data_IF_977984333888
#
_entry.id   IF_977984333888
#
_cell.length_a   1.000
_cell.length_b   1.000
_cell.length_c   1.000
_cell.angle_alpha   90.00
_cell.angle_beta   90.00
_cell.angle_gamma   90.00
#
_symmetry.space_group_name_H-M   'P 1'
#
loop_
_entity.id
_entity.type
_entity.pdbx_description
1 polymer ?
#
# COMPACT_ATOMS: atom_id res chain seq x y z
N UNK A 1 -24.80 -11.46 -58.00
CA UNK A 1 -25.16 -12.75 -57.97
C UNK A 1 -23.97 -14.00 -58.06
N UNK A 2 -22.95 -14.40 -58.68
CA UNK A 2 -22.31 -15.31 -59.11
C UNK A 2 -21.32 -15.31 -58.18
N UNK A 3 -20.75 -13.90 -57.69
CA UNK A 3 -19.56 -13.73 -56.69
C UNK A 3 -19.47 -13.77 -55.03
N UNK A 4 -20.82 -13.78 -54.84
CA UNK A 4 -21.36 -14.10 -53.41
C UNK A 4 -21.84 -15.67 -53.46
N UNK A 5 -22.39 -16.11 -54.42
CA UNK A 5 -22.29 -17.67 -54.81
C UNK A 5 -21.12 -18.26 -54.68
N UNK A 6 -20.17 -17.67 -55.12
CA UNK A 6 -18.53 -18.49 -55.14
C UNK A 6 -17.99 -18.03 -54.03
N UNK A 7 -18.23 -16.83 -53.27
CA UNK A 7 -17.53 -16.57 -51.57
C UNK A 7 -18.27 -17.84 -50.91
N UNK A 8 -19.46 -18.02 -50.60
CA UNK A 8 -20.42 -19.09 -49.66
C UNK A 8 -20.10 -20.25 -50.05
N UNK A 9 -19.51 -20.88 -51.35
CA UNK A 9 -19.04 -21.97 -51.62
C UNK A 9 -17.79 -22.48 -51.25
N UNK A 10 -16.77 -21.09 -51.41
CA UNK A 10 -15.75 -20.98 -50.89
C UNK A 10 -15.83 -21.66 -49.14
N UNK A 11 -16.23 -20.36 -48.70
CA UNK A 11 -16.19 -20.77 -47.12
C UNK A 11 -17.07 -22.23 -46.73
N UNK A 12 -17.98 -22.78 -47.24
CA UNK A 12 -18.36 -24.16 -47.19
C UNK A 12 -17.53 -25.02 -47.42
N UNK A 13 -16.36 -25.02 -48.91
CA UNK A 13 -15.95 -25.98 -49.02
C UNK A 13 -14.03 -25.76 -48.20
N UNK A 14 -13.92 -24.41 -47.63
CA UNK A 14 -12.74 -24.69 -46.38
C UNK A 14 -13.22 -23.84 -44.88
N UNK A 15 -14.37 -24.48 -44.53
CA UNK A 15 -15.17 -24.33 -43.30
C UNK A 15 -14.45 -24.04 -41.89
N UNK A 16 -13.28 -24.77 -41.76
CA UNK A 16 -12.06 -24.93 -40.91
C UNK A 16 -11.05 -23.41 -41.30
N UNK A 17 -10.37 -23.24 -41.93
CA UNK A 17 -9.83 -22.07 -42.20
C UNK A 17 -10.45 -20.95 -42.31
N UNK A 18 -11.73 -20.90 -42.80
CA UNK A 18 -13.07 -19.73 -42.48
C UNK A 18 -12.83 -19.42 -41.15
N UNK A 19 -13.20 -20.16 -40.63
CA UNK A 19 -13.56 -20.00 -38.74
C UNK A 19 -12.63 -19.76 -37.85
N UNK A 20 -11.25 -20.60 -38.16
CA UNK A 20 -9.99 -19.84 -37.79
C UNK A 20 -9.68 -17.93 -38.30
N UNK A 21 -9.87 -17.80 -39.20
CA UNK A 21 -9.73 -16.65 -39.90
C UNK A 21 -10.42 -15.65 -39.42
N UNK A 22 -12.04 -15.69 -39.22
CA UNK A 22 -12.64 -15.28 -38.10
C UNK A 22 -12.43 -14.75 -36.64
N UNK A 23 -11.61 -16.01 -36.06
CA UNK A 23 -11.66 -16.01 -34.99
C UNK A 23 -10.13 -15.06 -34.60
N UNK A 24 -9.10 -15.33 -36.04
CA UNK A 24 -8.34 -14.00 -35.48
C UNK A 24 -8.32 -12.39 -35.82
N UNK A 25 -9.45 -12.59 -36.88
CA UNK A 25 -9.88 -11.23 -37.08
C UNK A 25 -10.44 -10.65 -35.69
N UNK A 26 -11.85 -11.48 -35.51
CA UNK A 26 -12.16 -10.99 -33.97
C UNK A 26 -11.47 -10.62 -32.68
N UNK A 27 -10.94 -11.63 -32.64
CA UNK A 27 -9.14 -11.46 -31.64
C UNK A 27 -8.60 -10.06 -32.11
N UNK A 28 -8.65 -9.87 -32.88
CA UNK A 28 -7.29 -8.49 -33.97
C UNK A 28 -7.72 -7.66 -33.68
N UNK A 29 -9.71 -7.69 -34.02
CA UNK A 29 -10.06 -6.23 -33.85
C UNK A 29 -10.67 -6.02 -32.40
N UNK A 30 -10.71 -6.77 -31.67
CA UNK A 30 -10.90 -6.63 -29.81
C UNK A 30 -9.66 -6.59 -29.24
N UNK A 31 -8.82 -6.68 -29.68
CA UNK A 31 -6.71 -5.91 -29.35
C UNK A 31 -6.74 -4.69 -29.57
N UNK A 32 -7.16 -4.47 -30.99
CA UNK A 32 -7.19 -3.10 -31.51
C UNK A 32 -8.48 -2.26 -31.18
N UNK A 33 -9.44 -2.38 -30.73
CA UNK A 33 -10.22 -1.87 -29.93
C UNK A 33 -9.76 -1.25 -28.46
N UNK A 34 -9.31 -2.49 -28.08
CA UNK A 34 -8.67 -1.59 -26.57
C UNK A 34 -7.66 -1.38 -26.39
N UNK A 35 -6.41 -1.69 -27.47
CA UNK A 35 -5.55 -0.30 -27.57
C UNK A 35 -5.92 0.99 -28.02
N UNK A 36 -6.90 1.11 -28.81
CA UNK A 36 -7.80 2.77 -29.43
C UNK A 36 -8.31 3.18 -28.28
N UNK A 37 -9.04 2.35 -27.16
CA UNK A 37 -9.34 2.64 -25.79
C UNK A 37 -8.64 3.09 -25.36
N UNK A 38 -7.58 2.92 -24.82
CA UNK A 38 -6.71 3.17 -23.89
C UNK A 38 -5.68 4.56 -24.08
N UNK A 39 -5.61 4.98 -25.76
CA UNK A 39 -5.28 5.68 -25.89
C UNK A 39 -6.09 7.01 -25.68
N UNK A 40 -6.94 6.59 -26.19
CA UNK A 40 -8.42 7.97 -26.11
C UNK A 40 -8.66 8.15 -24.13
N UNK A 41 -8.09 6.74 -23.25
CA UNK A 41 -7.75 7.47 -22.22
C UNK A 41 -6.24 7.85 -21.53
N UNK A 42 -5.87 8.43 -22.06
CA UNK A 42 -4.39 8.68 -21.85
C UNK A 42 -4.15 10.32 -22.70
N UNK A 43 -5.10 10.57 -23.76
CA UNK A 43 -5.43 11.69 -24.36
C UNK A 43 -6.42 12.55 -23.43
N UNK A 44 -7.50 12.05 -22.86
CA UNK A 44 -8.48 12.71 -21.85
C UNK A 44 -7.62 13.05 -20.59
N UNK A 45 -6.93 11.97 -19.96
CA UNK A 45 -5.68 12.54 -18.82
C UNK A 45 -5.01 13.49 -19.30
N UNK A 46 -4.51 13.34 -20.27
CA UNK A 46 -3.48 14.33 -20.54
C UNK A 46 -3.81 15.74 -20.98
N UNK A 47 -5.33 15.73 -21.55
CA UNK A 47 -6.11 17.43 -21.73
C UNK A 47 -6.59 17.90 -20.23
N UNK A 48 -6.95 16.79 -19.06
CA UNK A 48 -7.15 17.65 -18.09
C UNK A 48 -5.80 17.98 -16.99
N UNK A 49 -4.60 17.75 -17.50
CA UNK A 49 -3.26 17.34 -16.79
C UNK A 49 -3.00 19.18 -17.15
N UNK A 50 -3.05 19.02 -18.47
CA UNK A 50 -2.17 20.30 -19.29
C UNK A 50 -3.76 21.60 -18.76
N UNK A 51 -4.58 21.41 -18.58
CA UNK A 51 -5.36 22.64 -17.83
C UNK A 51 -4.99 23.17 -16.34
N UNK A 52 -4.30 22.04 -15.47
CA UNK A 52 -3.42 22.75 -14.45
C UNK A 52 -2.17 23.20 -14.71
N UNK A 53 -1.27 22.59 -15.74
CA UNK A 53 -0.10 23.39 -16.19
C UNK A 53 -0.34 25.02 -17.29
N UNK A 54 -2.17 25.45 -17.34
CA UNK A 54 -2.05 26.09 -18.03
C UNK A 54 -2.35 27.31 -16.79
N UNK A 55 -2.47 27.12 -15.38
CA UNK A 55 -3.05 27.95 -14.44
C UNK A 55 -1.69 29.17 -14.25
N UNK A 56 -2.27 30.10 -14.61
CA UNK A 56 -0.93 31.37 -13.87
C UNK A 56 -0.30 31.32 -12.80
N UNK A 57 0.61 31.37 -12.73
CA UNK A 57 0.99 31.61 -11.41
C UNK A 57 2.28 33.04 -10.76
N UNK A 58 1.68 33.79 -9.71
CA UNK A 58 2.70 34.81 -9.38
C UNK A 58 4.02 34.74 -9.92
N UNK A 59 4.35 35.87 -10.31
CA UNK A 59 6.20 36.22 -10.56
C UNK A 59 7.07 36.06 -9.10
N UNK A 60 6.64 35.87 -8.37
CA UNK A 60 7.36 35.41 -7.05
C UNK A 60 7.19 34.07 -6.85
N UNK A 61 5.76 33.25 -6.80
CA UNK A 61 5.58 32.32 -6.72
C UNK A 61 6.66 30.84 -7.57
N UNK A 62 7.24 30.17 -6.72
CA UNK A 62 7.82 28.93 -6.91
C UNK A 62 7.19 27.97 -7.84
N UNK A 63 7.96 27.17 -8.82
CA UNK A 63 6.86 26.04 -9.03
C UNK A 63 7.28 24.52 -7.93
N UNK A 64 5.95 23.94 -7.63
CA UNK A 64 6.24 23.12 -7.34
C UNK A 64 7.10 21.53 -7.51
N UNK A 65 7.88 21.24 -6.32
CA UNK A 65 9.08 20.23 -7.09
C UNK A 65 8.52 18.60 -6.50
N UNK A 66 8.32 18.15 -7.30
CA UNK A 66 7.90 16.40 -7.37
C UNK A 66 9.20 15.70 -7.69
N UNK A 67 9.54 14.54 -6.91
CA UNK A 67 10.00 14.14 -6.57
C UNK A 67 9.88 12.39 -7.06
N UNK A 68 9.60 11.55 -8.32
CA UNK A 68 9.11 10.42 -8.24
C UNK A 68 10.17 8.85 -7.95
N UNK A 69 10.20 8.63 -7.62
CA UNK A 69 10.97 7.09 -7.21
C UNK A 69 10.56 5.91 -7.65
N UNK A 70 10.99 5.37 -9.03
CA UNK A 70 10.35 4.21 -10.10
C UNK A 70 11.15 3.47 -9.76
N UNK A 71 10.64 2.47 -9.45
CA UNK A 71 11.34 0.93 -9.68
C UNK A 71 11.01 0.39 -11.32
N UNK A 72 12.05 0.09 -11.75
CA UNK A 72 11.91 -0.03 -13.25
C UNK A 72 11.48 -1.56 -13.29
N UNK A 73 11.81 -2.50 -12.56
CA UNK A 73 12.11 -3.98 -12.68
C UNK A 73 10.60 -4.65 -12.00
N UNK A 74 9.91 -3.49 -11.72
CA UNK A 74 8.25 -3.89 -11.24
C UNK A 74 7.64 -4.28 -12.09
N UNK A 75 6.44 -5.36 -11.71
CA UNK A 75 5.41 -5.87 -12.82
C UNK A 75 6.18 -6.68 -14.16
N UNK A 76 7.07 -7.84 -13.99
CA UNK A 76 8.20 -7.91 -14.94
C UNK A 76 8.72 -7.05 -15.64
N UNK A 77 9.41 -6.43 -15.52
CA UNK A 77 10.36 -5.44 -16.16
C UNK A 77 9.14 -4.53 -17.44
N UNK A 78 7.91 -4.46 -16.68
CA UNK A 78 7.41 -3.41 -17.27
C UNK A 78 6.68 -2.15 -17.43
N UNK A 79 7.30 -2.12 -15.79
CA UNK A 79 7.10 -0.62 -14.96
C UNK A 79 7.69 0.60 -15.80
N UNK A 80 8.73 0.79 -16.31
CA UNK A 80 9.65 2.05 -16.89
C UNK A 80 8.62 2.11 -18.24
N UNK A 81 8.07 1.01 -18.57
CA UNK A 81 7.68 1.19 -19.95
C UNK A 81 6.45 1.84 -19.33
N UNK A 82 5.62 1.29 -18.47
CA UNK A 82 3.66 1.55 -18.21
C UNK A 82 4.22 3.12 -17.50
N UNK A 83 5.14 3.73 -17.08
CA UNK A 83 5.21 4.84 -16.20
C UNK A 83 5.33 5.64 -17.45
N UNK A 84 6.05 5.72 -18.60
CA UNK A 84 6.69 6.43 -19.37
C UNK A 84 5.29 6.81 -20.31
N UNK A 85 4.70 5.92 -20.03
CA UNK A 85 3.68 5.74 -21.40
C UNK A 85 2.35 6.46 -21.07
N UNK A 86 2.17 6.36 -19.36
CA UNK A 86 0.77 6.36 -18.94
C UNK A 86 0.85 7.89 -17.83
N UNK A 87 2.00 7.70 -16.92
CA UNK A 87 1.92 8.72 -15.88
C UNK A 87 2.87 9.82 -16.79
N UNK A 88 4.19 9.84 -16.93
CA UNK A 88 5.12 10.80 -17.35
C UNK A 88 4.58 12.00 -17.96
N UNK A 89 3.68 11.88 -18.94
CA UNK A 89 3.08 13.06 -19.99
C UNK A 89 2.37 13.97 -19.05
N UNK A 90 1.55 12.90 -18.19
CA UNK A 90 0.73 13.93 -17.49
C UNK A 90 0.86 14.56 -16.18
N UNK A 91 1.99 14.07 -15.38
CA UNK A 91 3.01 15.18 -14.79
C UNK A 91 3.62 15.81 -15.31
N UNK A 92 4.49 15.59 -16.57
CA UNK A 92 5.35 16.83 -17.45
C UNK A 92 4.52 17.93 -17.87
N UNK A 93 2.58 17.72 -18.28
CA UNK A 93 1.71 18.68 -18.33
C UNK A 93 1.44 19.65 -17.18
N UNK A 94 1.62 19.10 -16.22
CA UNK A 94 0.95 19.75 -15.05
C UNK A 94 1.54 21.09 -14.25
N UNK A 95 2.54 21.43 -14.81
CA UNK A 95 3.41 22.41 -14.31
C UNK A 95 3.98 22.45 -13.05
N UNK A 96 4.82 21.13 -12.63
CA UNK A 96 5.62 20.91 -11.77
C UNK A 96 6.92 20.73 -12.29
N UNK A 97 7.70 21.08 -11.31
CA UNK A 97 9.38 20.09 -11.54
C UNK A 97 9.52 18.99 -10.94
N UNK A 98 9.33 18.00 -12.29
CA UNK A 98 9.39 16.53 -11.79
C UNK A 98 10.69 15.94 -12.02
N UNK A 99 11.70 15.66 -10.68
CA UNK A 99 12.22 14.60 -11.11
C UNK A 99 12.46 13.05 -11.05
N UNK A 100 12.50 12.41 -11.61
CA UNK A 100 12.80 10.85 -12.13
C UNK A 100 13.78 10.22 -11.79
N UNK A 101 13.72 9.79 -10.37
CA UNK A 101 14.90 8.79 -9.83
C UNK A 101 14.29 7.51 -10.02
N UNK A 102 15.12 6.41 -10.76
CA UNK A 102 15.00 5.04 -11.13
C UNK A 102 15.79 4.43 -10.15
N UNK A 103 15.35 3.52 -9.53
CA UNK A 103 16.13 2.52 -8.61
C UNK A 103 16.47 1.14 -9.39
N UNK A 104 17.77 0.80 -9.03
CA UNK A 104 18.36 -0.41 -10.12
C UNK A 104 18.42 -1.64 -9.15
N UNK A 105 18.43 -1.76 -8.24
CA UNK A 105 18.21 -2.54 -7.05
C UNK A 105 17.46 -2.64 -5.67
N UNK A 106 17.07 -3.53 -4.51
CA UNK A 106 16.01 -3.91 -3.77
C UNK A 106 16.92 -3.03 -2.56
N UNK A 107 16.21 -2.19 -1.88
CA UNK A 107 16.95 -1.59 -1.42
C UNK A 107 17.43 -0.27 -1.35
N UNK A 108 17.99 0.03 -2.52
CA UNK A 108 18.40 1.39 -3.00
C UNK A 108 17.27 2.51 -2.53
N UNK A 109 16.49 2.40 -2.90
CA UNK A 109 14.88 3.18 -2.63
C UNK A 109 15.27 3.95 -1.52
N UNK A 110 15.49 2.92 -0.05
CA UNK A 110 15.48 3.21 0.96
C UNK A 110 16.85 4.46 1.42
N UNK A 111 17.73 3.75 0.92
CA UNK A 111 19.18 4.25 0.86
C UNK A 111 18.81 6.14 0.10
N UNK A 112 18.29 6.24 -0.64
CA UNK A 112 18.00 6.61 -1.34
C UNK A 112 17.00 8.13 -0.33
N UNK A 113 16.05 7.88 0.15
CA UNK A 113 15.58 8.52 0.95
C UNK A 113 16.29 9.08 2.01
N UNK A 114 17.28 8.28 2.66
CA UNK A 114 17.63 8.75 3.96
C UNK A 114 18.58 10.22 2.90
N UNK A 115 19.16 10.21 1.92
CA UNK A 115 20.27 11.31 1.78
C UNK A 115 19.06 12.69 0.79
N UNK A 116 17.75 11.99 0.47
CA UNK A 116 17.00 12.81 -0.57
C UNK A 116 16.80 14.79 0.27
N UNK A 117 17.05 15.31 -0.82
CA UNK A 117 16.54 17.03 -0.18
C UNK A 117 14.99 17.17 0.06
N UNK A 118 14.72 18.01 0.46
CA UNK A 118 12.83 18.14 0.74
C UNK A 118 12.20 18.80 -0.59
N UNK A 119 11.40 18.06 -0.86
CA UNK A 119 10.42 18.51 -2.17
C UNK A 119 9.15 18.53 -1.42
N UNK A 120 8.16 19.39 -2.59
CA UNK A 120 6.81 19.69 -1.67
C UNK A 120 5.68 18.50 -1.93
N UNK A 121 6.20 17.39 -3.11
CA UNK A 121 5.97 15.69 -3.16
C UNK A 121 6.48 15.35 -3.61
N UNK A 122 6.20 13.74 -2.99
CA UNK A 122 7.20 12.54 -3.15
C UNK A 122 6.08 11.93 -3.91
N UNK A 123 6.55 10.65 -5.12
CA UNK A 123 5.42 10.05 -5.98
C UNK A 123 6.37 8.73 -5.74
N UNK A 124 5.93 7.61 -4.70
CA UNK A 124 6.44 6.32 -5.32
C UNK A 124 5.69 5.69 -6.53
N UNK A 125 5.85 5.14 -7.47
CA UNK A 125 5.61 4.80 -8.79
C UNK A 125 6.57 3.23 -8.94
N UNK A 126 5.69 2.28 -8.25
CA UNK A 126 5.81 0.71 -7.95
C UNK A 126 4.87 -0.20 -7.72
N UNK A 127 5.27 -1.19 -7.00
CA UNK A 127 5.02 -1.70 -6.22
C UNK A 127 4.82 -2.01 -4.92
N UNK A 128 4.04 -2.85 -3.85
CA UNK A 128 3.86 -2.74 -2.44
C UNK A 128 5.52 -2.69 -1.61
N UNK A 129 6.50 -3.38 -2.41
CA UNK A 129 7.70 -3.49 -1.85
C UNK A 129 8.81 -2.02 -2.04
N UNK A 130 8.53 -1.80 -3.20
CA UNK A 130 8.87 -0.35 -3.24
C UNK A 130 8.36 0.71 -2.53
N UNK A 131 7.14 1.00 -2.01
CA UNK A 131 6.25 1.65 -1.03
C UNK A 131 7.02 1.63 0.51
N UNK A 132 6.96 -0.13 0.89
CA UNK A 132 7.92 -0.10 1.91
C UNK A 132 9.04 0.51 1.90
N UNK A 133 9.86 0.06 0.71
CA UNK A 133 11.32 0.58 1.02
C UNK A 133 11.25 2.27 1.50
N UNK A 134 10.63 2.92 0.61
CA UNK A 134 10.66 4.36 0.96
C UNK A 134 10.08 4.88 1.83
N UNK A 135 8.83 4.45 2.43
CA UNK A 135 8.32 4.61 3.99
C UNK A 135 9.18 4.34 4.69
N UNK A 136 9.94 3.32 4.34
CA UNK A 136 10.98 2.67 5.81
C UNK A 136 12.07 3.72 5.72
N UNK A 137 12.72 3.83 4.38
CA UNK A 137 13.91 5.15 4.32
C UNK A 137 13.50 6.54 4.71
N UNK A 138 12.29 7.08 4.64
CA UNK A 138 11.86 8.26 5.19
C UNK A 138 12.06 8.52 7.13
N UNK A 139 11.26 7.01 6.91
CA UNK A 139 10.62 7.16 8.96
C UNK A 139 12.37 6.90 9.49
N UNK A 140 13.31 6.23 8.88
CA UNK A 140 14.30 6.02 9.40
C UNK A 140 15.41 6.97 9.90
N UNK A 141 14.78 8.48 9.50
CA UNK A 141 15.43 9.89 9.14
C UNK A 141 15.43 10.30 10.30
N UNK A 142 16.35 11.07 10.61
CA UNK A 142 16.32 11.59 12.25
C UNK A 142 15.71 13.17 12.06
N UNK A 143 15.62 13.77 10.72
CA UNK A 143 14.34 14.58 10.32
C UNK A 143 12.54 14.23 9.57
N UNK A 144 12.54 13.27 10.17
CA UNK A 144 11.52 12.24 10.04
C UNK A 144 10.05 13.22 9.94
N UNK A 145 9.65 13.90 11.31
CA UNK A 145 9.06 14.88 11.64
C UNK A 145 8.29 15.64 10.51
N UNK A 146 9.80 16.20 9.81
CA UNK A 146 9.51 17.18 8.51
C UNK A 146 8.94 16.69 7.30
N UNK A 147 9.51 15.73 7.06
CA UNK A 147 8.83 14.61 5.80
C UNK A 147 7.54 13.62 6.32
N UNK A 148 7.19 13.11 7.04
CA UNK A 148 5.94 12.90 7.27
C UNK A 148 4.49 14.37 7.32
N UNK A 149 5.05 15.07 7.02
CA UNK A 149 4.31 16.30 6.20
C UNK A 149 4.08 16.12 4.97
N UNK A 150 5.23 16.09 4.10
CA UNK A 150 5.30 16.33 2.67
C UNK A 150 4.47 15.18 2.24
N UNK A 151 3.49 15.13 1.22
CA UNK A 151 2.23 14.34 0.86
C UNK A 151 2.96 13.49 -0.17
N UNK A 152 2.36 12.12 -0.11
CA UNK A 152 2.98 10.96 -0.77
C UNK A 152 1.70 10.48 -1.52
N UNK A 153 2.20 10.55 -3.20
CA UNK A 153 1.43 9.92 -4.27
C UNK A 153 1.88 8.44 -4.45
N UNK A 154 1.31 7.70 -4.27
CA UNK A 154 1.14 6.36 -4.93
C UNK A 154 1.15 5.91 -6.70
N UNK A 155 1.87 5.80 -7.36
CA UNK A 155 1.29 5.21 -8.76
C UNK A 155 1.34 3.48 -8.82
N UNK A 156 -0.10 2.39 -8.99
CA UNK A 156 0.72 1.12 -8.77
C UNK A 156 0.76 0.44 -10.06
N UNK A 157 2.38 0.61 -10.41
CA UNK A 157 2.47 -0.77 -11.39
C UNK A 157 2.71 -1.76 -11.01
N UNK A 158 2.92 -1.94 -9.74
CA UNK A 158 3.24 -3.61 -9.22
C UNK A 158 1.89 -4.20 -9.80
N UNK A 159 2.05 -5.81 -9.89
CA UNK A 159 1.47 -6.98 -10.03
C UNK A 159 0.07 -6.85 -9.31
N UNK A 160 0.18 -6.50 -7.79
CA UNK A 160 -0.75 -6.37 -6.91
C UNK A 160 0.17 -5.27 -6.23
N UNK A 161 -0.94 -4.46 -5.26
CA UNK A 161 -0.91 -3.07 -4.92
C UNK A 161 -2.23 -2.86 -3.49
N UNK A 162 -1.44 -3.76 -2.59
CA UNK A 162 -2.71 -3.70 -1.72
C UNK A 162 -2.91 -2.61 -0.92
N UNK A 163 -2.36 -0.98 -0.90
CA UNK A 163 -2.97 0.07 -0.63
C UNK A 163 -3.59 1.16 -1.64
N UNK A 164 -3.46 0.55 -2.99
CA UNK A 164 -4.13 0.74 -4.12
C UNK A 164 -5.72 1.00 -4.02
N UNK A 165 -6.11 -0.35 -3.47
CA UNK A 165 -7.61 -0.19 -3.28
C UNK A 165 -8.45 0.99 -2.08
N UNK A 166 -7.35 1.14 -1.34
CA UNK A 166 -7.54 2.13 -0.69
C UNK A 166 -8.02 3.74 -0.45
N UNK A 167 -6.54 4.16 -1.72
CA UNK A 167 -6.11 5.76 -2.03
C UNK A 167 -7.14 5.55 -3.77
N UNK A 168 -7.43 4.82 -4.04
CA UNK A 168 -7.81 4.90 -5.81
C UNK A 168 -8.88 4.34 -6.26
N UNK A 169 -9.63 5.07 -6.92
CA UNK A 169 -10.97 3.77 -7.56
C UNK A 169 -10.41 3.04 -8.21
N UNK A 170 -10.59 1.46 -8.10
CA UNK A 170 -10.79 0.86 -8.89
C UNK A 170 -10.93 0.47 -10.26
N UNK A 171 -10.66 0.19 -11.00
CA UNK A 171 -10.61 -0.09 -12.32
C UNK A 171 -10.41 -1.68 -13.03
N UNK A 172 -11.00 -2.16 -14.33
CA UNK A 172 -10.88 -2.90 -14.69
C UNK A 172 -9.56 -2.83 -15.90
N UNK A 173 -9.56 -1.68 -15.95
CA UNK A 173 -8.41 -1.27 -17.07
C UNK A 173 -6.89 -0.65 -16.57
N UNK A 174 -5.50 -1.56 -16.03
CA UNK A 174 -4.51 -0.81 -15.53
C UNK A 174 -3.71 0.45 -16.30
N UNK A 175 -4.24 0.95 -17.45
CA UNK A 175 -4.04 2.20 -18.05
C UNK A 175 -4.89 3.36 -17.02
N UNK A 176 -6.04 2.97 -17.16
CA UNK A 176 -6.92 3.56 -16.11
C UNK A 176 -6.76 3.77 -15.12
N UNK A 177 -6.31 2.98 -14.01
CA UNK A 177 -5.93 2.52 -12.53
C UNK A 177 -4.51 3.89 -12.28
N UNK A 178 -3.61 3.75 -13.88
CA UNK A 178 -2.48 4.37 -13.03
C UNK A 178 -3.00 6.20 -14.07
N UNK A 179 -3.29 6.29 -15.17
CA UNK A 179 -3.86 7.47 -15.22
C UNK A 179 -4.64 8.08 -14.24
N UNK A 180 -5.45 7.40 -13.54
CA UNK A 180 -6.24 8.11 -12.70
C UNK A 180 -5.73 8.47 -11.13
N UNK A 181 -4.49 7.51 -10.95
CA UNK A 181 -4.00 7.35 -9.66
C UNK A 181 -2.94 8.93 -9.69
N UNK A 182 -2.11 9.25 -11.09
CA UNK A 182 -1.63 10.33 -11.34
C UNK A 182 -2.70 11.43 -11.63
N UNK A 183 -3.45 11.83 -11.81
CA UNK A 183 -4.41 12.64 -11.88
C UNK A 183 -4.62 13.21 -10.32
N UNK A 184 -4.98 12.01 -9.60
CA UNK A 184 -5.58 12.12 -8.47
C UNK A 184 -4.40 13.13 -7.13
N UNK A 185 -3.38 12.94 -8.05
CA UNK A 185 -2.07 13.37 -7.09
C UNK A 185 -2.04 14.89 -7.27
N UNK A 186 -2.32 14.91 -8.92
CA UNK A 186 -2.40 16.78 -9.50
C UNK A 186 -3.59 17.34 -8.83
N UNK A 187 -4.94 16.84 -8.55
CA UNK A 187 -5.83 17.34 -7.49
C UNK A 187 -5.56 17.59 -6.40
N UNK A 188 -4.51 17.01 -6.06
CA UNK A 188 -4.27 17.67 -4.48
C UNK A 188 -5.22 17.49 -3.10
N UNK A 189 -5.82 16.02 -3.38
CA UNK A 189 -6.43 15.69 -2.41
C UNK A 189 -6.25 14.94 -1.10
N UNK A 190 -5.58 14.73 0.14
CA UNK A 190 -4.89 14.31 0.88
C UNK A 190 -5.69 13.45 1.90
N UNK A 191 -5.56 12.49 2.25
CA UNK A 191 -5.69 11.42 3.66
C UNK A 191 -4.34 11.21 4.20
N UNK A 192 -4.82 11.67 5.55
CA UNK A 192 -3.61 10.88 6.45
C UNK A 192 -3.58 9.34 7.02
N UNK A 193 -2.49 8.80 6.86
CA UNK A 193 -2.26 6.90 6.83
C UNK A 193 -1.72 6.73 8.14
N UNK A 194 -2.02 5.69 8.62
CA UNK A 194 -1.63 5.54 10.02
C UNK A 194 -0.32 4.26 9.47
N UNK A 195 0.70 4.17 10.23
CA UNK A 195 1.92 3.40 9.91
C UNK A 195 2.17 2.40 11.28
N UNK A 196 2.51 1.30 10.39
CA UNK A 196 2.85 0.48 11.68
C UNK A 196 4.20 0.49 11.38
N UNK A 197 5.13 0.08 13.15
CA UNK A 197 6.40 0.26 13.23
C UNK A 197 7.03 -1.26 13.81
N UNK A 198 7.52 -1.78 13.41
CA UNK A 198 8.23 -3.48 13.60
C UNK A 198 9.10 -3.17 13.66
N UNK A 199 9.77 -3.64 15.04
CA UNK A 199 10.77 -3.77 15.21
C UNK A 199 11.20 -5.18 15.88
N UNK A 200 12.24 -5.34 15.05
CA UNK A 200 13.22 -6.64 16.20
C UNK A 200 13.78 -6.18 16.89
N UNK A 201 14.46 -7.38 17.77
CA UNK A 201 15.78 -7.22 19.07
C UNK A 201 16.92 -6.68 18.45
N UNK A 202 17.21 -7.02 17.66
CA UNK A 202 18.45 -6.39 16.69
C UNK A 202 18.63 -5.69 15.70
N UNK A 203 17.26 -5.84 14.84
CA UNK A 203 17.47 -4.97 13.57
C UNK A 203 16.64 -3.51 13.67
N UNK A 204 17.31 -2.37 12.55
CA UNK A 204 16.45 -1.96 12.58
C UNK A 204 15.12 -1.38 11.99
N UNK A 205 14.04 -0.45 12.66
CA UNK A 205 12.46 -1.03 12.54
C UNK A 205 12.40 -0.70 11.47
N UNK A 206 11.43 -1.56 10.82
CA UNK A 206 10.97 -1.72 9.25
C UNK A 206 9.65 -1.26 9.77
N UNK A 207 8.85 -0.31 8.76
CA UNK A 207 7.78 0.61 8.76
C UNK A 207 6.36 -0.28 7.63
N UNK A 208 5.47 -0.12 7.93
CA UNK A 208 4.18 -1.23 7.09
C UNK A 208 3.57 0.14 7.12
N UNK A 209 2.24 -0.04 6.05
CA UNK A 209 0.92 0.57 5.85
C UNK A 209 0.05 -0.80 6.11
N UNK A 210 0.40 -1.46 5.56
CA UNK A 210 -1.08 -2.98 5.61
C UNK A 210 -1.02 -3.50 6.29
N UNK A 211 -0.11 -4.25 6.85
CA UNK A 211 0.58 -4.82 8.02
C UNK A 211 1.39 -6.63 8.03
N UNK A 212 1.57 -7.15 9.27
CA UNK A 212 2.42 -8.07 8.96
C UNK A 212 1.62 -9.59 9.19
N UNK A 213 1.81 -10.17 7.77
CA UNK A 213 0.99 -11.70 7.89
C UNK A 213 2.11 -12.75 7.93
N UNK A 214 1.92 -13.76 8.89
CA UNK A 214 2.29 -14.97 9.28
C UNK A 214 1.54 -15.91 9.63
N UNK A 215 2.13 -17.58 8.57
CA UNK A 215 1.26 -18.43 9.04
C UNK A 215 0.84 -19.42 7.74
N UNK A 216 0.27 -20.47 7.08
CA UNK A 216 -0.02 -21.75 6.20
C UNK A 216 -0.38 -20.67 5.15
N UNK A 217 -1.52 -19.27 4.96
CA UNK A 217 -1.92 -19.04 3.78
C UNK A 217 -1.05 -17.85 3.12
N UNK A 218 0.43 -17.47 3.87
CA UNK A 218 1.00 -16.50 3.54
C UNK A 218 2.43 -17.94 2.75
N UNK A 219 2.46 -18.94 3.71
CA UNK A 219 3.80 -19.67 2.91
C UNK A 219 2.55 -21.00 1.64
N UNK A 220 1.78 -20.37 1.35
CA UNK A 220 0.77 -20.77 0.62
C UNK A 220 1.39 -20.01 -0.83
N UNK A 221 1.08 -18.53 -0.29
CA UNK A 221 1.30 -17.79 -1.35
C UNK A 221 2.29 -17.28 -1.66
N UNK A 222 3.41 -17.67 -1.38
CA UNK A 222 4.97 -17.49 -1.73
C UNK A 222 5.14 -19.02 -2.81
N UNK A 223 4.41 -19.81 -2.94
CA UNK A 223 4.54 -20.93 -3.25
C UNK A 223 3.19 -21.04 -5.22
N UNK A 224 2.57 -19.92 -5.08
CA UNK A 224 1.51 -20.16 -5.86
C UNK A 224 2.60 -19.49 -7.24
N UNK A 225 3.54 -18.60 -7.38
CA UNK A 225 4.13 -17.81 -8.31
C UNK A 225 4.72 -19.50 -9.13
N UNK A 226 5.30 -20.43 -8.31
CA UNK A 226 5.72 -21.75 -9.36
C UNK A 226 4.99 -22.97 -9.90
N UNK A 227 3.88 -22.81 -9.32
CA UNK A 227 2.75 -23.40 -10.35
C UNK A 227 2.33 -22.49 -11.65
N UNK A 228 3.02 -21.86 -11.87
CA UNK A 228 2.40 -21.47 -13.60
C UNK A 228 2.54 -21.85 -14.59
N UNK A 229 2.08 -22.85 -14.50
CA UNK A 229 1.60 -23.86 -15.42
C UNK A 229 0.51 -24.84 -15.53
N UNK A 230 -0.49 -24.11 -14.21
CA UNK A 230 -1.10 -24.87 -14.15
C UNK A 230 -2.34 -23.46 -14.26
N UNK A 231 -2.20 -22.56 -14.54
CA UNK A 231 -2.84 -21.27 -15.11
C UNK A 231 -4.36 -21.55 -13.82
N UNK A 232 -4.88 -21.47 -14.18
CA UNK A 232 -6.15 -20.78 -13.79
C UNK A 232 -6.40 -21.48 -11.95
N UNK A 233 -5.81 -22.80 -12.51
CA UNK A 233 -5.91 -23.61 -10.96
C UNK A 233 -5.01 -23.71 -10.08
N UNK A 234 -4.05 -22.83 -10.40
CA UNK A 234 -2.54 -22.48 -9.66
C UNK A 234 -2.48 -22.61 -8.26
N UNK A 235 -3.89 -21.65 -7.74
CA UNK A 235 -3.83 -21.10 -6.93
C UNK A 235 -4.81 -22.46 -5.79
N UNK A 236 -5.48 -23.43 -6.19
CA UNK A 236 -6.11 -23.98 -5.64
C UNK A 236 -5.44 -25.25 -5.42
N UNK A 237 -4.77 -25.58 -6.54
CA UNK A 237 -3.62 -26.56 -6.56
C UNK A 237 -2.23 -26.48 -5.43
N UNK A 238 -2.05 -24.91 -5.17
CA UNK A 238 -0.73 -24.80 -3.96
C UNK A 238 -1.58 -24.98 -2.84
N UNK A 239 -3.09 -24.79 -2.46
CA UNK A 239 -3.30 -24.94 -1.25
C UNK A 239 -3.91 -26.46 -1.08
N UNK A 240 -3.94 -27.10 -2.33
CA UNK A 240 -4.23 -28.71 -2.06
C UNK A 240 -3.11 -29.44 -1.89
N UNK A 241 -1.97 -29.09 -2.55
CA UNK A 241 -0.54 -29.42 -2.76
C UNK A 241 -0.05 -29.73 -1.35
N UNK A 242 -0.16 -28.30 -0.73
CA UNK A 242 0.30 -28.00 0.79
C UNK A 242 -0.36 -28.94 2.12
N UNK A 243 -1.70 -28.71 1.47
CA UNK A 243 -2.66 -29.78 2.82
C UNK A 243 -1.87 -31.35 2.52
N UNK A 244 -1.27 -32.16 1.49
CA UNK A 244 -0.63 -33.44 1.60
C UNK A 244 0.36 -33.52 1.60
N UNK A 245 1.14 -32.26 1.83
CA UNK A 245 2.41 -32.56 2.38
C UNK A 245 2.32 -32.69 4.19
N UNK A 246 1.47 -31.70 4.64
CA UNK A 246 1.21 -31.46 6.13
C UNK A 246 0.19 -31.15 6.12
N UNK A 247 -0.74 -31.34 7.32
CA UNK A 247 -2.12 -31.27 7.54
C UNK A 247 -2.40 -31.52 9.22
N UNK A 248 -2.83 -31.06 10.27
CA UNK A 248 -3.41 -29.96 10.31
C UNK A 248 -1.95 -28.58 10.08
N UNK A 249 -1.86 -27.49 9.32
CA UNK A 249 -0.90 -26.42 9.19
C UNK A 249 -1.30 -25.53 10.34
N UNK A 250 -0.73 -25.96 11.94
CA UNK A 250 -1.21 -24.94 12.65
C UNK A 250 0.25 -24.14 13.21
N UNK A 251 0.09 -22.94 13.59
CA UNK A 251 1.19 -22.44 14.08
C UNK A 251 0.73 -21.73 15.79
N UNK A 252 1.42 -22.02 16.55
CA UNK A 252 1.39 -21.12 17.82
C UNK A 252 2.03 -20.06 17.90
N UNK A 253 1.68 -19.15 18.57
CA UNK A 253 1.92 -18.11 18.97
C UNK A 253 1.57 -17.47 19.65
N UNK A 254 2.42 -16.34 20.81
CA UNK A 254 2.01 -15.85 21.96
C UNK A 254 2.21 -14.25 21.60
N UNK A 255 0.70 -13.73 21.82
CA UNK A 255 0.79 -12.38 21.73
C UNK A 255 0.30 -11.80 22.66
N UNK A 256 1.59 -10.69 23.26
CA UNK A 256 1.17 -9.69 23.78
C UNK A 256 0.48 -8.48 23.54
N UNK A 257 -0.33 -7.60 24.30
CA UNK A 257 -1.09 -6.49 23.82
C UNK A 257 -1.36 -5.78 24.17
N UNK A 258 -1.29 -4.21 24.19
CA UNK A 258 -2.10 -3.32 24.95
C UNK A 258 -3.15 -2.63 24.19
N UNK A 259 -3.75 -2.40 25.02
CA UNK A 259 -4.81 -1.36 24.98
C UNK A 259 -5.21 -0.74 23.93
N UNK A 260 -5.92 -0.33 23.20
CA UNK A 260 -6.06 1.08 22.08
C UNK A 260 -6.19 2.38 22.74
N UNK A 261 -5.52 2.98 22.13
CA UNK A 261 -5.43 4.53 22.87
C UNK A 261 -6.88 5.54 22.32
N UNK A 262 -7.09 6.57 23.43
CA UNK A 262 -8.33 7.30 22.49
C UNK A 262 -7.36 8.28 21.60
N UNK A 263 -8.16 8.38 20.33
CA UNK A 263 -7.70 9.34 19.09
C UNK A 263 -8.01 10.59 19.64
N UNK A 264 -7.21 11.45 19.84
CA UNK A 264 -7.14 13.04 19.98
C UNK A 264 -8.11 13.92 19.18
N UNK A 265 -8.72 14.49 19.33
CA UNK A 265 -9.74 15.42 18.26
C UNK A 265 -9.16 15.72 17.16
N UNK A 266 -9.30 15.61 16.03
CA UNK A 266 -8.70 15.95 14.67
C UNK A 266 -8.62 17.41 14.37
N UNK A 267 -7.92 18.41 15.70
CA UNK A 267 -7.85 19.68 15.37
C UNK A 267 -6.74 20.16 14.67
N UNK A 268 -6.56 21.18 13.83
CA UNK A 268 -5.66 21.72 13.26
C UNK A 268 -4.36 22.13 14.19
N UNK A 269 -3.01 21.62 13.93
CA UNK A 269 -2.38 22.25 14.81
C UNK A 269 -2.23 23.57 15.75
N UNK A 270 -2.64 23.87 16.31
CA UNK A 270 -2.69 25.52 16.72
C UNK A 270 -1.45 25.82 17.11
N UNK A 271 -0.54 26.13 15.99
CA UNK A 271 1.07 27.00 16.81
C UNK A 271 0.79 27.64 17.87
N UNK A 272 1.13 28.14 19.09
CA UNK A 272 0.55 28.65 20.02
C UNK A 272 1.68 30.02 19.48
N UNK A 273 0.46 31.28 19.34
CA UNK A 273 1.18 32.43 18.91
C UNK A 273 2.26 32.57 19.48
N UNK A 274 3.14 32.78 18.91
CA UNK A 274 4.47 33.30 19.27
C UNK A 274 4.29 34.45 19.99
N UNK A 275 4.94 34.11 21.73
CA UNK A 275 4.10 35.28 22.42
C UNK A 275 4.98 36.73 22.29
N UNK A 276 4.79 38.00 22.53
CA UNK A 276 5.45 39.51 22.76
C UNK A 276 6.77 39.28 23.24
N UNK A 277 7.98 40.32 22.34
CA UNK A 277 8.87 40.92 22.35
C UNK A 277 9.31 40.00 24.54
N UNK A 278 7.96 41.28 24.98
CA UNK A 278 8.53 41.63 26.51
C UNK A 278 8.14 40.43 27.50
N UNK A 279 7.41 39.72 27.00
CA UNK A 279 6.83 38.45 27.43
C UNK A 279 8.42 37.27 27.35
N UNK A 280 8.69 37.92 26.25
CA UNK A 280 9.87 36.54 25.89
C UNK A 280 11.70 36.93 27.03
N UNK A 281 11.68 38.11 27.35
CA UNK A 281 12.34 38.79 27.98
C UNK A 281 12.19 38.67 29.84
N UNK A 282 10.77 39.01 29.38
CA UNK A 282 10.39 38.51 31.45
C UNK A 282 10.99 37.18 31.53
N UNK A 283 10.15 36.38 30.62
CA UNK A 283 10.70 34.95 30.71
C UNK A 283 12.30 34.70 31.12
N UNK A 284 12.90 34.88 30.12
CA UNK A 284 14.16 34.51 30.34
C UNK A 284 14.75 35.31 31.08
N UNK A 285 14.45 36.58 32.27
CA UNK A 285 14.96 37.06 33.08
C UNK A 285 14.42 36.32 34.43
N UNK A 286 13.05 35.42 34.38
CA UNK A 286 12.75 34.91 35.17
C UNK A 286 13.58 33.71 35.32
N UNK A 287 13.80 32.97 34.39
CA UNK A 287 14.44 31.94 34.09
C UNK A 287 15.78 32.33 34.71
N UNK A 288 16.29 33.17 34.22
CA UNK A 288 17.78 33.02 34.99
C UNK A 288 17.91 33.42 36.34
N UNK A 289 16.63 33.99 36.55
CA UNK A 289 16.71 34.13 38.42
C UNK A 289 15.94 32.74 39.28
N UNK A 290 15.43 32.20 38.63
CA UNK A 290 14.45 31.42 38.34
C UNK A 290 14.69 30.11 37.63
N UNK A 291 15.67 28.95 37.51
CA UNK A 291 15.33 28.12 36.64
C UNK A 291 13.94 27.30 36.68
N UNK A 292 13.92 27.14 36.04
CA UNK A 292 12.99 25.80 36.14
C UNK A 292 13.32 24.62 36.67
N UNK A 293 12.80 24.49 37.53
CA UNK A 293 13.14 23.35 38.58
C UNK A 293 12.87 22.29 37.44
N UNK A 294 14.09 21.31 36.98
CA UNK A 294 13.87 20.21 36.39
C UNK A 294 13.01 19.51 37.12
N UNK A 295 11.44 19.59 36.53
CA UNK A 295 10.64 18.63 36.87
C UNK A 295 11.27 16.29 36.86
N UNK A 296 11.31 16.15 38.01
CA UNK A 296 11.77 14.66 37.81
C UNK A 296 10.83 13.99 36.66
N UNK A 297 11.51 13.56 35.62
CA UNK A 297 10.54 12.47 35.05
C UNK A 297 9.39 12.18 35.47
N UNK A 298 8.24 12.14 34.75
CA UNK A 298 6.95 11.39 34.93
C UNK A 298 7.07 10.55 35.40
N UNK A 299 7.47 9.19 35.94
CA UNK A 299 7.44 8.29 36.34
C UNK A 299 6.17 7.55 35.21
N UNK A 300 6.40 7.17 33.62
CA UNK A 300 5.54 6.61 33.03
C UNK A 300 5.01 5.21 33.86
N UNK A 301 3.54 5.51 33.84
CA UNK A 301 3.23 4.12 34.79
C UNK A 301 3.55 3.00 33.73
N UNK A 302 3.70 1.53 33.99
CA UNK A 302 4.39 0.97 33.75
C UNK A 302 3.22 0.30 32.25
N UNK A 303 3.57 0.31 30.97
CA UNK A 303 2.41 -0.21 30.12
C UNK A 303 2.09 -2.11 30.66
N UNK A 304 0.81 -1.83 30.70
CA UNK A 304 0.23 -2.51 31.03
C UNK A 304 -0.29 -3.53 30.21
N UNK A 305 0.52 -4.66 29.69
CA UNK A 305 0.44 -5.63 28.83
C UNK A 305 -0.33 -7.04 29.19
N UNK A 306 -1.16 -7.09 27.92
CA UNK A 306 -1.95 -8.58 28.31
C UNK A 306 -1.21 -9.46 27.23
N UNK A 307 -1.60 -10.65 27.83
CA UNK A 307 -0.47 -11.89 26.89
C UNK A 307 -1.98 -12.91 26.80
N UNK A 308 -1.81 -13.06 25.18
CA UNK A 308 -2.87 -14.27 24.65
C UNK A 308 -2.12 -15.23 23.81
N UNK A 309 -1.94 -16.78 24.26
CA UNK A 309 -1.92 -18.08 23.24
C UNK A 309 -3.17 -17.83 22.53
N UNK A 310 -2.32 -18.23 21.25
CA UNK A 310 -3.07 -18.16 19.51
C UNK A 310 -2.64 -19.08 18.86
N UNK A 311 -3.25 -20.38 19.01
CA UNK A 311 -3.01 -21.51 18.12
C UNK A 311 -3.90 -21.17 16.58
N UNK A 312 -3.70 -20.69 15.50
CA UNK A 312 -3.85 -20.35 14.04
C UNK A 312 -3.47 -20.85 13.08
N UNK A 313 -3.95 -20.92 12.06
CA UNK A 313 -3.46 -21.01 10.90
C UNK A 313 -2.89 -19.99 10.12
N UNK A 314 -3.15 -18.89 10.19
CA UNK A 314 -2.46 -17.54 9.69
C UNK A 314 -3.24 -16.22 11.09
N UNK A 315 -2.01 -15.88 11.42
CA UNK A 315 -1.82 -14.64 12.04
C UNK A 315 -2.13 -13.21 11.08
N UNK A 316 -2.71 -11.99 11.42
CA UNK A 316 -2.10 -10.85 10.30
C UNK A 316 -2.72 -9.88 11.22
N UNK A 317 -1.62 -8.92 11.76
CA UNK A 317 -1.37 -7.77 12.00
C UNK A 317 -1.97 -6.85 11.63
N UNK A 318 -3.17 -6.25 11.09
CA UNK A 318 -2.84 -5.11 10.39
C UNK A 318 -3.39 -3.45 10.89
N UNK A 319 -2.97 -2.64 10.06
CA UNK A 319 -3.58 -1.28 9.99
C UNK A 319 -5.19 -1.12 9.94
N UNK A 320 -5.68 -0.01 10.00
CA UNK A 320 -7.17 -0.07 9.27
C UNK A 320 -7.06 0.95 8.02
N UNK A 321 -6.29 0.73 7.35
CA UNK A 321 -5.90 1.79 5.91
C UNK A 321 -6.55 1.44 5.04
N UNK A 322 -7.03 0.05 5.04
CA UNK A 322 -8.35 -0.30 4.48
C UNK A 322 -9.06 0.69 4.18
N UNK A 323 -10.01 1.51 4.55
CA UNK A 323 -10.85 2.59 4.97
C UNK A 323 -10.40 3.71 6.06
N UNK A 324 -9.52 4.56 4.89
CA UNK A 324 -8.78 6.11 6.08
C UNK A 324 -9.71 6.66 6.76
N UNK A 325 -10.72 7.16 5.74
CA UNK A 325 -11.38 8.12 6.25
C UNK A 325 -12.32 7.83 7.23
N UNK A 326 -12.96 6.34 7.76
CA UNK A 326 -13.63 5.88 8.70
C UNK A 326 -13.26 7.01 9.82
N UNK A 327 -14.53 7.54 10.47
CA UNK A 327 -13.92 8.28 11.93
C UNK A 327 -13.90 7.06 12.58
N UNK A 328 -12.87 6.80 13.85
CA UNK A 328 -12.60 5.88 15.03
C UNK A 328 -12.64 6.67 15.97
N UNK A 329 -13.11 6.12 17.12
CA UNK A 329 -12.73 6.39 19.16
C UNK A 329 -11.53 6.75 19.12
N UNK A 330 -11.08 5.25 18.92
CA UNK A 330 -9.51 4.65 18.89
C UNK A 330 -8.64 4.99 18.14
N UNK A 331 -7.31 4.92 18.51
CA UNK A 331 -6.22 4.66 17.32
C UNK A 331 -5.75 3.72 17.71
N UNK A 332 -5.97 2.31 17.01
CA UNK A 332 -5.51 0.85 17.37
C UNK A 332 -5.48 0.08 15.82
N UNK A 333 -4.46 -0.69 15.88
CA UNK A 333 -4.15 -2.13 14.96
C UNK A 333 -4.87 -3.11 15.60
N UNK A 334 -5.06 -3.56 14.39
CA UNK A 334 -6.16 -4.97 14.34
C UNK A 334 -5.55 -6.27 14.50
N UNK A 335 -5.51 -6.91 15.66
CA UNK A 335 -4.77 -8.17 15.14
C UNK A 335 -5.85 -9.60 15.03
N UNK A 336 -5.99 -10.05 13.63
CA UNK A 336 -6.64 -11.26 12.99
C UNK A 336 -5.62 -12.37 13.26
N UNK A 337 -6.63 -13.56 13.83
CA UNK A 337 -6.20 -15.08 13.72
C UNK A 337 -7.04 -15.56 13.19
N UNK A 338 -7.04 -16.86 12.57
CA UNK A 338 -7.75 -17.90 11.86
C UNK A 338 -7.60 -18.70 12.65
N UNK A 339 -9.06 -19.44 13.17
CA UNK A 339 -9.10 -20.41 13.83
C UNK A 339 -8.60 -21.91 13.32
N UNK A 340 -8.33 -22.79 13.71
CA UNK A 340 -7.46 -24.51 13.54
C UNK A 340 -8.52 -24.94 13.54
N UNK A 341 -9.63 -24.86 13.38
CA UNK A 341 -11.07 -25.83 13.11
C UNK A 341 -11.25 -25.88 11.87
N UNK A 342 -10.09 -25.52 10.51
CA UNK A 342 -10.66 -25.37 9.25
C UNK A 342 -11.18 -26.49 9.08
N UNK A 343 -11.55 -26.86 8.01
CA UNK A 343 -11.49 -28.28 7.18
C UNK A 343 -10.59 -27.90 5.96
N UNK A 344 -9.38 -28.73 5.25
CA UNK A 344 -9.33 -28.73 3.92
C UNK A 344 -10.12 -28.44 3.01
N UNK A 345 -11.11 -28.44 2.93
CA UNK A 345 -12.01 -27.68 1.49
C UNK A 345 -12.53 -26.37 1.86
N UNK A 346 -12.71 -26.15 2.88
CA UNK A 346 -12.87 -24.41 3.74
C UNK A 346 -11.37 -24.00 3.43
N UNK A 347 -10.26 -24.44 3.57
CA UNK A 347 -8.93 -23.46 3.75
C UNK A 347 -8.76 -23.33 2.61
N UNK A 348 -9.01 -24.31 1.46
CA UNK A 348 -8.53 -24.14 0.20
C UNK A 348 -9.56 -22.84 -0.65
N UNK A 349 -10.72 -22.51 -0.07
CA UNK A 349 -12.26 -21.79 -0.78
C UNK A 349 -11.24 -20.45 0.01
N UNK A 350 -11.41 -20.72 1.21
CA UNK A 350 -10.37 -19.33 1.80
C UNK A 350 -8.95 -19.04 1.61
N UNK A 351 -8.61 -19.81 1.39
CA UNK A 351 -7.08 -19.53 0.51
C UNK A 351 -7.15 -18.90 -0.93
N UNK A 352 -8.22 -19.05 -1.84
CA UNK A 352 -8.46 -18.57 -2.71
C UNK A 352 -8.96 -17.64 -2.68
N UNK A 353 -9.82 -16.81 -1.56
CA UNK A 353 -10.34 -15.18 -1.55
C UNK A 353 -9.66 -14.60 -0.72
N UNK A 354 -8.64 -15.49 -0.05
CA UNK A 354 -7.10 -14.04 0.64
C UNK A 354 -6.07 -14.26 -0.14
N UNK A 355 -5.98 -14.98 -1.44
CA UNK A 355 -4.88 -14.47 -3.22
C UNK A 355 -5.55 -13.03 -3.32
N UNK A 356 -6.87 -13.09 -3.36
CA UNK A 356 -7.49 -12.01 -3.99
C UNK A 356 -7.73 -10.54 -2.84
N UNK A 357 -8.41 -11.44 -1.84
CA UNK A 357 -7.76 -10.04 -0.71
C UNK A 357 -7.68 -10.76 0.82
N UNK A 358 -6.21 -9.77 1.17
CA UNK A 358 -5.58 -10.75 1.98
C UNK A 358 -6.44 -10.36 3.38
N UNK A 359 -6.97 -9.15 3.36
CA UNK A 359 -7.40 -8.89 4.18
C UNK A 359 -8.91 -9.60 5.28
N UNK A 360 -9.44 -10.54 4.69
CA UNK A 360 -10.40 -11.36 4.86
C UNK A 360 -10.10 -12.18 5.71
N UNK A 361 -10.99 -12.63 6.33
CA UNK A 361 -10.88 -13.59 7.49
C UNK A 361 -12.70 -14.26 7.87
N UNK A 362 -12.63 -15.01 8.38
CA UNK A 362 -13.44 -16.20 8.27
C UNK A 362 -14.67 -15.58 9.34
N UNK A 363 -15.62 -15.83 9.82
CA UNK A 363 -16.63 -15.01 10.40
C UNK A 363 -16.34 -16.20 11.83
N UNK A 364 -15.29 -16.91 12.12
CA UNK A 364 -14.92 -17.56 13.63
C UNK A 364 -13.78 -16.84 13.80
N UNK A 365 -12.73 -16.22 13.58
CA UNK A 365 -11.57 -15.56 13.08
C UNK A 365 -11.85 -14.47 14.21
N UNK A 366 -10.63 -14.73 15.20
CA UNK A 366 -10.80 -13.99 16.67
C UNK A 366 -9.73 -12.38 16.30
N UNK A 367 -10.51 -11.40 16.61
CA UNK A 367 -10.25 -10.12 16.43
C UNK A 367 -10.02 -8.95 17.62
N UNK A 368 -8.77 -8.87 17.79
CA UNK A 368 -8.53 -7.97 18.80
C UNK A 368 -8.23 -6.52 18.34
N UNK A 369 -8.33 -5.62 19.04
CA UNK A 369 -8.14 -4.08 18.88
C UNK A 369 -6.77 -3.95 20.02
N UNK A 370 -5.50 -3.13 19.52
CA UNK A 370 -4.40 -2.95 20.08
C UNK A 370 -4.07 -1.58 19.66
N UNK A 371 -3.06 -1.28 20.78
CA UNK A 371 -2.62 0.21 20.39
C UNK A 371 -1.04 -0.30 19.60
N UNK A 372 -0.55 -1.55 20.64
CA UNK A 372 0.54 -2.30 20.22
C UNK A 372 0.27 -3.78 20.47
N UNK A 373 1.32 -4.29 20.08
CA UNK A 373 1.27 -5.79 20.24
C UNK A 373 3.05 -6.83 20.46
N UNK A 374 3.44 -7.53 21.08
CA UNK A 374 4.60 -7.92 21.02
C UNK A 374 4.00 -9.49 20.40
N UNK A 375 4.81 -9.73 19.51
CA UNK A 375 4.43 -11.20 19.15
C UNK A 375 6.10 -12.01 19.30
N UNK A 376 5.62 -13.06 20.23
CA UNK A 376 6.77 -13.84 20.72
C UNK A 376 6.36 -15.59 20.04
N UNK A 377 7.64 -15.91 19.37
CA UNK A 377 7.57 -17.07 18.23
C UNK A 377 7.66 -18.01 19.52
N UNK A 378 7.93 -19.37 19.24
CA UNK A 378 8.21 -20.34 19.65
C UNK A 378 9.63 -20.55 19.37
N UNK A 379 10.84 -21.09 20.67
CA UNK A 379 12.05 -21.48 20.07
C UNK A 379 12.38 -22.38 19.05
N UNK A 380 13.18 -21.93 18.00
CA UNK A 380 13.10 -22.95 16.39
C UNK A 380 12.51 -22.87 15.74
N UNK A 381 11.17 -21.97 15.70
CA UNK A 381 10.16 -21.81 14.48
C UNK A 381 11.32 -21.04 13.17
N UNK A 382 11.49 -22.11 12.27
CA UNK A 382 12.13 -21.31 11.10
C UNK A 382 10.50 -20.91 10.29
N UNK A 383 10.74 -20.03 9.68
CA UNK A 383 9.92 -19.47 8.66
C UNK A 383 9.81 -17.72 8.52
N UNK A 384 8.97 -17.33 7.62
CA UNK A 384 8.65 -15.88 6.90
C UNK A 384 7.77 -14.88 7.74
N UNK A 385 8.12 -14.02 7.64
CA UNK A 385 6.74 -13.17 8.21
C UNK A 385 6.19 -12.63 6.04
N UNK A 386 5.03 -12.15 6.00
CA UNK A 386 5.18 -11.08 5.15
C UNK A 386 4.79 -9.84 5.83
N UNK A 387 5.37 -8.81 5.27
CA UNK A 387 5.13 -7.55 5.64
C UNK A 387 4.77 -6.48 4.05
N UNK A 388 3.51 -6.02 4.20
CA UNK A 388 3.32 -5.52 2.60
C UNK A 388 3.74 -6.14 1.47
N UNK A 389 3.48 -7.46 0.95
CA UNK A 389 3.91 -8.38 0.29
C UNK A 389 5.39 -8.67 -0.38
N UNK A 390 6.38 -8.33 0.89
CA UNK A 390 7.75 -8.30 1.02
C UNK A 390 7.77 -9.45 1.97
N UNK A 391 9.16 -10.03 1.75
CA UNK A 391 9.29 -11.48 2.89
C UNK A 391 10.50 -11.07 3.91
N UNK A 392 10.49 -11.87 4.90
CA UNK A 392 11.17 -11.13 6.21
C UNK A 392 11.24 -12.49 7.31
N UNK A 393 12.38 -12.54 7.73
CA UNK A 393 12.95 -13.50 8.59
C UNK A 393 11.97 -13.27 9.65
N UNK A 394 11.32 -14.70 10.25
CA UNK A 394 10.58 -14.49 11.27
C UNK A 394 11.60 -14.29 12.67
N UNK A 395 11.23 -13.44 13.54
CA UNK A 395 11.68 -13.51 14.65
C UNK A 395 10.90 -12.64 15.65
N UNK A 396 11.27 -12.60 16.90
CA UNK A 396 10.20 -12.22 17.96
C UNK A 396 9.97 -10.89 17.74
N UNK A 397 8.91 -10.00 17.45
CA UNK A 397 9.10 -8.63 17.02
C UNK A 397 8.14 -7.83 17.88
N UNK A 398 8.45 -6.36 18.37
CA UNK A 398 7.34 -5.32 18.31
C UNK A 398 6.77 -4.60 17.62
N UNK A 399 5.00 -4.87 17.31
CA UNK A 399 4.76 -3.85 16.50
C UNK A 399 4.14 -2.70 17.20
N UNK A 400 4.33 -1.36 16.83
CA UNK A 400 3.67 -0.30 17.32
C UNK A 400 2.48 0.46 16.31
N UNK A 401 1.60 0.81 16.90
CA UNK A 401 0.99 1.87 15.73
C UNK A 401 1.48 3.15 16.10
N UNK A 402 1.46 3.85 14.46
CA UNK A 402 2.10 5.36 14.70
C UNK A 402 0.52 5.96 13.66
N UNK A 403 -0.43 6.73 14.60
CA UNK A 403 -1.15 6.96 14.08
C UNK A 403 -1.11 8.55 13.41
N UNK A 404 -2.00 8.44 12.39
CA UNK A 404 -1.81 9.53 11.12
C UNK A 404 -0.19 10.44 10.81
N UNK A 405 0.65 9.50 10.73
CA UNK A 405 2.03 9.62 10.75
C UNK A 405 2.06 10.10 9.33
N UNK A 406 2.08 9.75 7.96
CA UNK A 406 1.91 10.06 6.81
C UNK A 406 0.85 10.75 6.00
N UNK A 407 0.97 11.79 4.88
CA UNK A 407 -0.09 11.81 3.76
C UNK A 407 0.00 11.39 2.85
N UNK A 408 -1.25 10.72 2.50
CA UNK A 408 -1.31 10.01 0.63
C UNK A 408 -2.25 10.99 0.35
N UNK A 409 -1.85 10.74 -0.98
CA UNK A 409 -2.41 11.56 -2.00
C UNK A 409 -4.09 10.72 -2.20
N UNK A 410 -5.21 10.86 -2.31
CA UNK A 410 -6.23 10.05 -2.66
C UNK A 410 -7.34 10.66 -3.70
N UNK A 411 -8.09 9.93 -4.52
CA UNK A 411 -9.19 10.34 -5.17
C UNK A 411 -10.56 11.36 -4.59
N UNK A 412 -10.86 11.94 -5.04
CA UNK A 412 -11.79 12.54 -4.48
C UNK A 412 -13.56 11.61 -4.23
N UNK A 413 -13.64 11.02 -5.78
CA UNK A 413 -14.38 9.93 -5.74
C UNK A 413 -14.48 8.82 -4.91
N UNK A 414 -13.00 8.14 -4.70
CA UNK A 414 -12.87 7.24 -3.68
C UNK A 414 -13.62 7.39 -2.27
N UNK A 415 -12.80 8.92 -2.00
CA UNK A 415 -13.23 9.41 -0.78
C UNK A 415 -14.62 9.65 0.07
N UNK A 416 -15.62 9.96 -1.43
CA UNK A 416 -16.79 9.83 -0.97
C UNK A 416 -17.20 8.41 -1.22
N UNK A 417 -16.84 7.76 -1.66
CA UNK A 417 -17.50 6.13 -2.00
C UNK A 417 -16.79 5.38 -0.61
N UNK A 418 -15.82 5.80 -0.46
CA UNK A 418 -15.56 5.22 1.63
C UNK A 418 -16.67 5.74 2.73
N UNK A 419 -17.16 7.13 2.86
CA UNK A 419 -17.44 7.83 3.43
C UNK A 419 -18.57 7.32 3.41
N UNK A 420 -19.79 6.48 2.27
CA UNK A 420 -21.18 5.73 2.14
C UNK A 420 -20.74 4.08 2.50
N UNK A 421 -20.17 4.24 2.26
CA UNK A 421 -19.57 2.57 3.45
C UNK A 421 -19.56 2.46 4.42
N UNK A 422 -19.49 3.75 5.45
CA UNK A 422 -19.49 3.85 6.35
C UNK A 422 -20.66 4.17 7.24
N UNK A 423 -21.34 4.86 6.54
CA UNK A 423 -22.74 5.00 7.16
C UNK A 423 -23.96 3.60 6.78
#
# INVERSE_FOLDING_TARGET
MARVVKVFRTLRNHWKKSTFAVGVLSYGGYWLYGKHCDNVLRREACLEAREYGRQLIGPQERLGKATVILNPAACSGKANNLFEKNAAPILQLAGVEVTIVKTDYEGQAKKLMELMEQTDILIVAGGDGTLQEVITGLLRRPDQEVFSNTPIGFIPLGSRNSLSPSLHLLADNKVRDITSATLSILKGETVPLDVLQIKGEKEQPVFALMGLRWGAFRDVAATISKFWYLGPLKTSAAHWLSTLREWPLIREASVSYLAPTLRPPDLPPQKPPRPNLLHRIIRRLKNYWSPPVEEPPKVEEPEKWEDQQLSTLELFIQTHNKNPVQRRVNDSLMICAEPDDLSVGEFITVGKKKDEDPTLFTKAATKLEAGACRLQLPEGTSGFYNIDNEEYEAMPVEVRLLPRKLRFFISAERREQLLTQTQ
#
